data_IF_200435159070
#
_entry.id   IF_200435159070
#
_cell.length_a   1.000
_cell.length_b   1.000
_cell.length_c   1.000
_cell.angle_alpha   90.00
_cell.angle_beta   90.00
_cell.angle_gamma   90.00
#
_symmetry.space_group_name_H-M   'P 1'
#
loop_
_entity.id
_entity.type
_entity.pdbx_description
1 polymer ?
#
# COMPACT_ATOMS: atom_id res chain seq x y z
N UNK A 1 61.07 39.97 -45.30
CA UNK A 1 61.30 38.26 -44.88
C UNK A 1 59.80 38.35 -44.31
N UNK A 2 59.69 37.23 -44.59
CA UNK A 2 57.76 37.50 -43.37
C UNK A 2 57.93 36.08 -42.61
N UNK A 3 57.51 36.17 -41.74
CA UNK A 3 57.40 35.30 -40.54
C UNK A 3 56.16 34.83 -40.81
N UNK A 4 56.34 33.20 -40.34
CA UNK A 4 54.63 32.53 -40.59
C UNK A 4 54.17 32.61 -39.02
N UNK A 5 53.05 32.34 -38.78
CA UNK A 5 52.10 31.98 -37.89
C UNK A 5 51.63 31.05 -37.60
N UNK A 6 52.18 29.15 -36.89
CA UNK A 6 51.38 28.70 -36.71
C UNK A 6 50.13 28.55 -35.63
N UNK A 7 48.93 28.18 -36.25
CA UNK A 7 47.77 27.90 -35.98
C UNK A 7 47.81 26.50 -35.42
N UNK A 8 47.79 26.48 -33.61
CA UNK A 8 47.34 24.53 -33.52
C UNK A 8 45.90 24.40 -33.02
N UNK A 9 45.17 24.00 -33.61
CA UNK A 9 43.59 23.87 -33.65
C UNK A 9 43.55 22.80 -32.41
N UNK A 10 43.69 22.44 -31.27
CA UNK A 10 43.54 21.66 -30.08
C UNK A 10 41.95 20.94 -30.31
N UNK A 11 41.27 19.81 -30.36
CA UNK A 11 40.42 19.24 -30.81
C UNK A 11 39.63 18.79 -28.82
N UNK A 12 38.53 19.17 -28.48
CA UNK A 12 38.73 18.60 -27.31
C UNK A 12 37.05 17.34 -26.95
N UNK A 13 37.54 15.76 -27.06
CA UNK A 13 36.20 15.25 -27.20
C UNK A 13 35.43 15.71 -26.13
N UNK A 14 33.89 16.36 -26.69
CA UNK A 14 32.83 16.18 -26.02
C UNK A 14 32.17 14.66 -25.43
N UNK A 15 32.41 15.41 -24.30
CA UNK A 15 31.87 13.90 -23.36
C UNK A 15 30.42 13.90 -23.15
N UNK A 16 29.39 13.57 -24.37
CA UNK A 16 27.69 13.49 -23.68
C UNK A 16 27.60 12.92 -22.68
N UNK A 17 27.69 13.63 -21.33
CA UNK A 17 26.40 13.02 -20.40
C UNK A 17 25.56 12.52 -20.98
N UNK A 18 25.41 10.99 -20.38
CA UNK A 18 24.11 10.67 -21.02
C UNK A 18 23.10 10.91 -19.24
N UNK A 19 22.33 11.77 -20.07
CA UNK A 19 21.44 11.78 -19.06
C UNK A 19 20.58 10.83 -18.88
N UNK A 20 20.30 10.24 -17.80
CA UNK A 20 19.69 9.12 -17.16
C UNK A 20 18.19 9.59 -17.67
N UNK A 21 17.60 8.01 -18.56
CA UNK A 21 15.91 8.72 -18.56
C UNK A 21 15.16 9.31 -17.35
N UNK A 22 14.02 9.68 -17.65
CA UNK A 22 13.45 10.51 -16.99
C UNK A 22 12.68 9.21 -16.10
N UNK A 23 12.95 8.94 -15.00
CA UNK A 23 12.04 8.29 -13.88
C UNK A 23 10.65 8.23 -13.81
N UNK A 24 10.24 7.09 -14.16
CA UNK A 24 9.03 7.26 -14.90
C UNK A 24 8.02 7.66 -13.39
N UNK A 25 7.54 8.96 -13.09
CA UNK A 25 7.09 9.37 -12.47
C UNK A 25 5.69 9.06 -12.18
N UNK A 26 5.37 7.98 -11.05
CA UNK A 26 3.75 8.19 -11.59
C UNK A 26 3.11 9.66 -11.68
N UNK A 27 2.20 9.42 -11.93
CA UNK A 27 1.21 10.46 -12.32
C UNK A 27 0.35 10.68 -10.52
N UNK A 28 0.04 12.21 -10.83
CA UNK A 28 -0.25 12.74 -9.44
C UNK A 28 -1.40 12.36 -8.75
N UNK A 29 -2.37 12.47 -9.77
CA UNK A 29 -3.53 11.27 -9.39
C UNK A 29 -3.38 9.74 -8.76
N UNK A 30 -2.54 9.14 -9.29
CA UNK A 30 -2.24 7.61 -8.85
C UNK A 30 -1.16 7.92 -7.23
N UNK A 31 -0.83 8.69 -7.40
CA UNK A 31 0.47 8.94 -5.96
C UNK A 31 -0.53 9.55 -4.76
N UNK A 32 -1.59 10.55 -5.16
CA UNK A 32 -2.83 11.05 -4.01
C UNK A 32 -3.45 9.28 -3.64
N UNK A 33 -4.09 9.10 -4.43
CA UNK A 33 -4.89 7.89 -3.92
C UNK A 33 -4.28 6.87 -3.11
N UNK A 34 -2.55 6.44 -3.51
CA UNK A 34 -2.09 5.71 -2.79
C UNK A 34 -1.76 6.44 -1.27
N UNK A 35 -1.64 8.09 -1.52
CA UNK A 35 -1.28 8.57 -0.48
C UNK A 35 -2.82 8.53 0.99
N UNK A 36 -3.91 9.14 0.26
CA UNK A 36 -4.87 8.86 0.88
C UNK A 36 -5.16 7.37 1.78
N UNK A 37 -4.91 6.51 1.00
CA UNK A 37 -5.51 5.07 1.50
C UNK A 37 -4.18 4.83 2.17
N UNK A 38 -2.88 5.07 2.08
CA UNK A 38 -1.96 5.06 3.24
C UNK A 38 -2.32 5.54 4.69
N UNK A 39 -3.11 7.01 4.43
CA UNK A 39 -3.89 7.37 5.41
C UNK A 39 -4.61 6.73 6.26
N UNK A 40 -5.44 5.73 6.19
CA UNK A 40 -6.72 5.34 6.55
C UNK A 40 -6.24 3.89 7.15
N UNK A 41 -5.31 3.17 6.31
CA UNK A 41 -5.00 1.56 6.48
C UNK A 41 -3.64 1.26 6.69
N UNK A 42 -3.25 0.48 7.68
CA UNK A 42 -1.76 -0.05 8.13
C UNK A 42 -2.10 -1.49 8.21
N UNK A 43 -1.16 -2.28 7.90
CA UNK A 43 -0.77 -3.53 8.03
C UNK A 43 0.28 -3.93 8.17
N UNK A 44 0.14 -4.90 8.96
CA UNK A 44 1.22 -5.72 9.75
C UNK A 44 1.74 -6.80 9.50
N UNK A 45 2.59 -7.39 9.58
CA UNK A 45 3.04 -8.95 9.27
C UNK A 45 2.64 -9.59 10.36
N UNK A 46 2.60 -9.74 11.41
CA UNK A 46 2.11 -10.21 12.73
C UNK A 46 1.44 -9.43 13.98
N UNK A 47 0.69 -10.21 14.46
CA UNK A 47 -0.51 -9.57 15.05
C UNK A 47 0.65 -9.12 16.66
N UNK A 48 1.94 -9.80 16.71
CA UNK A 48 2.51 -9.10 17.93
C UNK A 48 3.18 -7.80 17.55
N UNK A 49 3.70 -7.12 16.36
CA UNK A 49 4.11 -6.01 15.50
C UNK A 49 2.76 -4.87 16.15
N UNK A 50 2.00 -5.18 15.98
CA UNK A 50 0.56 -4.56 16.80
C UNK A 50 0.41 -4.37 18.18
N UNK A 51 0.58 -5.89 18.88
CA UNK A 51 0.53 -5.45 20.14
C UNK A 51 1.51 -4.94 21.25
N UNK A 52 2.59 -4.39 20.09
CA UNK A 52 4.02 -4.02 21.10
C UNK A 52 3.73 -2.44 20.84
N UNK A 53 2.81 -1.42 20.26
CA UNK A 53 2.72 -0.48 19.72
C UNK A 53 2.12 0.30 21.35
N UNK A 54 2.79 1.38 20.84
CA UNK A 54 2.24 2.32 21.89
C UNK A 54 0.70 2.24 22.32
N UNK A 55 0.19 2.34 23.41
CA UNK A 55 -1.41 1.88 23.42
C UNK A 55 -2.19 3.53 24.03
N UNK A 56 -3.26 3.42 24.34
CA UNK A 56 -4.32 4.36 25.05
C UNK A 56 -4.46 3.58 26.19
N UNK A 57 -4.42 4.26 27.59
CA UNK A 57 -4.91 3.88 28.70
C UNK A 57 -6.46 4.40 29.27
N UNK A 58 -6.26 5.53 28.93
CA UNK A 58 -7.39 6.61 29.17
C UNK A 58 -7.83 7.48 28.22
N UNK A 59 -8.88 8.02 28.30
CA UNK A 59 -9.63 8.84 28.23
C UNK A 59 -10.05 10.18 29.33
N UNK A 60 -10.27 11.26 29.03
CA UNK A 60 -10.36 12.21 30.09
C UNK A 60 -11.96 12.25 30.39
N UNK A 61 -12.74 11.90 29.56
CA UNK A 61 -13.92 11.64 30.17
C UNK A 61 -14.17 10.02 29.41
N UNK A 62 -13.94 9.36 29.86
CA UNK A 62 -13.71 7.53 29.35
C UNK A 62 -13.87 6.62 28.08
N UNK A 63 -14.50 7.67 27.02
CA UNK A 63 -14.39 7.61 26.12
C UNK A 63 -14.31 9.09 25.13
N UNK A 64 -13.79 8.84 24.20
CA UNK A 64 -13.96 9.99 23.09
C UNK A 64 -14.64 9.88 21.54
N UNK A 65 -15.61 10.67 21.05
CA UNK A 65 -16.10 10.58 20.43
C UNK A 65 -16.10 11.91 19.51
N UNK A 66 -15.26 12.65 19.65
CA UNK A 66 -15.08 13.85 18.56
C UNK A 66 -13.55 14.56 19.35
N UNK A 67 -13.28 15.40 18.16
CA UNK A 67 -11.96 15.65 18.65
C UNK A 67 -11.67 17.11 19.31
N UNK A 68 -13.15 17.54 19.87
CA UNK A 68 -13.02 18.82 20.64
C UNK A 68 -12.39 19.09 21.58
N UNK A 69 -11.29 19.30 21.34
CA UNK A 69 -10.31 19.54 22.72
C UNK A 69 -9.96 18.41 24.21
N UNK A 70 -10.59 17.23 23.30
CA UNK A 70 -10.30 15.87 24.08
C UNK A 70 -8.87 15.42 24.21
N UNK A 71 -8.63 14.82 25.31
CA UNK A 71 -7.32 14.54 25.69
C UNK A 71 -7.41 12.74 25.93
N UNK A 72 -6.63 12.51 25.48
CA UNK A 72 -6.22 10.88 25.92
C UNK A 72 -4.31 10.62 26.67
N UNK A 73 -4.38 9.79 27.76
CA UNK A 73 -3.42 9.54 28.03
C UNK A 73 -2.77 8.03 27.84
N UNK A 74 -1.68 8.11 26.88
CA UNK A 74 -0.96 6.50 26.81
C UNK A 74 -0.15 6.08 27.43
N UNK A 75 0.87 4.89 26.79
CA UNK A 75 2.08 4.06 27.27
C UNK A 75 2.68 4.02 26.38
N UNK A 76 3.90 3.69 26.57
CA UNK A 76 5.06 3.15 25.32
C UNK A 76 5.56 4.34 25.00
N UNK A 77 6.68 3.83 24.39
CA UNK A 77 7.65 5.04 23.94
C UNK A 77 7.12 6.01 22.90
N UNK A 78 6.85 6.82 22.81
CA UNK A 78 6.26 7.95 21.84
C UNK A 78 7.14 8.98 22.24
N UNK A 79 7.96 9.38 20.52
CA UNK A 79 9.05 10.50 20.47
C UNK A 79 8.24 11.77 20.62
N UNK A 80 8.69 12.75 21.21
CA UNK A 80 8.25 14.15 21.23
C UNK A 80 8.69 15.25 20.37
N UNK A 81 9.68 14.55 19.30
CA UNK A 81 9.93 15.09 17.93
C UNK A 81 8.86 14.54 16.97
N UNK A 82 7.67 14.11 17.34
CA UNK A 82 7.48 13.53 15.65
C UNK A 82 5.62 14.05 16.92
N UNK A 83 4.98 14.92 16.67
CA UNK A 83 3.75 15.73 17.24
C UNK A 83 3.05 14.92 16.99
N UNK A 84 2.64 13.93 15.28
CA UNK A 84 1.47 13.31 15.14
C UNK A 84 1.74 12.02 15.09
N UNK A 85 0.64 11.35 16.00
CA UNK A 85 -0.13 9.79 15.82
C UNK A 85 -1.22 9.19 15.09
N UNK A 86 -1.42 8.25 13.98
CA UNK A 86 -2.47 8.03 14.30
C UNK A 86 -2.80 7.08 15.36
N UNK A 87 -4.23 7.00 15.07
CA UNK A 87 -5.13 5.79 16.50
C UNK A 87 -5.70 4.91 15.20
N UNK A 88 -4.94 3.27 15.62
CA UNK A 88 -5.39 2.15 15.04
C UNK A 88 -6.02 1.06 15.94
N UNK A 89 -6.80 0.38 15.32
CA UNK A 89 -7.58 -0.55 15.97
C UNK A 89 -7.07 -1.98 15.48
N UNK A 90 -6.83 -3.21 15.83
CA UNK A 90 -6.91 -4.35 15.43
C UNK A 90 -7.98 -4.73 14.57
N UNK A 91 -7.73 -4.81 12.77
CA UNK A 91 -9.06 -4.89 12.48
C UNK A 91 -9.15 -6.36 11.79
N UNK A 92 -9.45 -6.49 10.58
CA UNK A 92 -9.41 -7.61 9.67
C UNK A 92 -7.85 -9.11 9.71
N UNK A 93 -7.71 -9.59 10.20
CA UNK A 93 -6.87 -10.96 9.50
C UNK A 93 -6.86 -11.52 8.61
N UNK A 94 -5.61 -11.23 7.21
CA UNK A 94 -5.87 -11.91 6.17
C UNK A 94 -4.81 -12.91 6.53
N UNK A 95 -6.14 -13.62 5.72
CA UNK A 95 -5.51 -15.41 6.00
C UNK A 95 -5.29 -15.83 3.75
N UNK A 96 -4.82 -16.63 3.74
CA UNK A 96 -3.91 -17.52 2.32
C UNK A 96 -5.49 -18.05 1.93
N UNK A 97 -6.18 -17.82 0.96
CA UNK A 97 -7.12 -18.59 0.64
C UNK A 97 -6.97 -20.13 0.54
N UNK A 98 -5.60 -20.79 -0.02
CA UNK A 98 -5.01 -22.43 -0.27
C UNK A 98 -4.30 -22.54 0.40
N UNK A 99 -3.57 -22.14 1.39
CA UNK A 99 -2.76 -22.50 2.40
C UNK A 99 -3.55 -22.32 4.22
N UNK A 100 -4.21 -21.21 4.36
CA UNK A 100 -4.96 -20.64 5.14
C UNK A 100 -3.45 -20.55 6.11
N UNK A 101 -2.54 -20.28 5.67
CA UNK A 101 -1.86 -19.62 6.30
C UNK A 101 -2.11 -18.21 6.69
N UNK A 102 -1.73 -17.47 8.32
CA UNK A 102 -1.89 -16.06 8.38
C UNK A 102 -0.75 -15.08 7.73
N UNK A 103 -1.44 -14.39 6.70
CA UNK A 103 -0.54 -13.74 6.02
C UNK A 103 0.05 -11.95 7.18
N UNK A 104 -1.07 -11.79 6.98
CA UNK A 104 -1.24 -10.58 8.10
C UNK A 104 -2.27 -10.00 8.76
N UNK A 105 -2.16 -8.71 9.74
CA UNK A 105 -2.94 -8.32 10.35
C UNK A 105 -3.65 -6.67 9.53
N UNK A 106 -4.82 -6.32 9.01
CA UNK A 106 -5.17 -5.00 9.26
C UNK A 106 -5.35 -4.12 10.43
N UNK A 107 -4.74 -2.72 10.89
CA UNK A 107 -5.55 -1.94 11.61
C UNK A 107 -5.97 -1.00 11.03
N UNK A 108 -7.30 -0.68 12.05
CA UNK A 108 -8.62 -0.18 11.28
C UNK A 108 -8.23 1.71 11.62
N UNK A 109 -8.20 2.59 10.93
CA UNK A 109 -8.50 4.06 11.12
C UNK A 109 -9.24 4.23 12.24
N UNK A 110 -8.62 4.87 13.78
CA UNK A 110 -10.31 5.05 14.08
C UNK A 110 -9.66 7.06 14.40
N UNK A 111 -8.32 7.58 14.35
CA UNK A 111 -8.62 9.04 14.45
C UNK A 111 -6.92 9.34 14.00
N UNK A 112 -6.88 10.14 14.45
CA UNK A 112 -5.09 11.01 14.88
C UNK A 112 -5.55 11.87 16.22
N UNK A 113 -4.16 11.76 16.74
CA UNK A 113 -3.97 12.43 18.19
C UNK A 113 -2.23 13.33 17.75
N UNK A 114 -2.25 14.56 18.63
CA UNK A 114 -1.42 15.41 18.46
C UNK A 114 -0.64 15.27 20.14
N UNK A 115 1.09 14.78 20.00
CA UNK A 115 1.35 14.68 21.16
C UNK A 115 1.76 16.21 22.07
N UNK A 116 1.27 15.74 23.48
CA UNK A 116 1.48 17.28 24.27
C UNK A 116 2.74 17.23 25.02
N UNK A 117 2.66 16.82 25.82
CA UNK A 117 3.31 16.25 26.95
C UNK A 117 3.84 14.79 27.32
N UNK A 118 5.36 14.54 27.96
CA UNK A 118 5.64 13.23 28.18
C UNK A 118 5.27 13.61 29.54
N UNK A 119 4.91 11.87 30.36
CA UNK A 119 4.96 11.59 31.85
C UNK A 119 4.71 10.59 31.69
N UNK A 120 4.49 9.86 33.05
CA UNK A 120 4.14 8.69 33.42
C UNK A 120 3.38 7.70 32.33
N UNK A 121 2.46 8.88 31.94
CA UNK A 121 1.34 8.70 30.99
C UNK A 121 1.57 9.78 30.06
N UNK A 122 2.18 9.23 28.59
CA UNK A 122 2.24 10.79 27.76
C UNK A 122 0.59 11.28 26.91
N UNK A 123 0.26 12.33 27.53
CA UNK A 123 -0.66 13.14 27.14
C UNK A 123 -0.47 13.56 25.72
N UNK A 124 -1.74 13.44 24.94
CA UNK A 124 -2.12 13.17 23.50
C UNK A 124 -3.46 14.57 23.34
N UNK A 125 -3.77 15.34 22.35
CA UNK A 125 -4.59 16.11 21.80
C UNK A 125 -5.39 15.02 21.17
N UNK A 126 -6.63 14.75 20.98
CA UNK A 126 -7.51 14.07 19.58
C UNK A 126 -7.68 15.66 18.82
N UNK A 127 -7.07 15.08 17.25
CA UNK A 127 -6.90 15.98 16.56
C UNK A 127 -8.68 15.80 15.44
N UNK A 128 -8.45 13.68 14.76
CA UNK A 128 -9.72 13.97 14.31
C UNK A 128 -10.13 12.33 14.63
N UNK A 129 -11.56 12.07 15.24
CA UNK A 129 -11.74 10.91 15.04
C UNK A 129 -12.82 10.62 14.31
N UNK A 130 -12.74 9.06 13.80
CA UNK A 130 -13.50 8.67 12.94
C UNK A 130 -14.66 7.17 13.60
N UNK A 131 -13.79 7.04 14.88
CA UNK A 131 -14.65 6.13 15.37
C UNK A 131 -14.33 6.27 16.85
N UNK A 132 -15.10 5.77 17.52
CA UNK A 132 -15.11 6.17 19.00
C UNK A 132 -13.69 5.37 19.45
N UNK A 133 -12.97 6.30 19.97
CA UNK A 133 -11.37 5.86 20.48
C UNK A 133 -11.79 5.41 22.35
N UNK A 134 -10.90 4.83 22.34
CA UNK A 134 -10.99 3.73 23.63
C UNK A 134 -9.52 3.08 24.40
N UNK A 135 -9.89 2.73 25.54
CA UNK A 135 -8.58 2.19 26.18
C UNK A 135 -8.36 1.03 25.43
N UNK A 136 -7.07 0.80 25.20
CA UNK A 136 -6.57 -0.35 23.95
C UNK A 136 -5.76 -0.15 22.81
N UNK A 137 -6.14 1.40 21.81
CA UNK A 137 -6.31 1.91 21.30
C UNK A 137 -4.92 1.93 20.96
N UNK A 138 -4.08 1.45 19.49
CA UNK A 138 -3.16 1.52 19.39
C UNK A 138 -2.17 3.11 18.81
N UNK A 139 -1.22 3.30 19.15
CA UNK A 139 -0.62 4.96 18.34
C UNK A 139 0.32 4.45 17.59
N UNK A 140 0.35 4.60 16.10
CA UNK A 140 0.94 4.36 15.24
C UNK A 140 1.83 5.74 14.60
N UNK A 141 3.13 6.03 13.78
CA UNK A 141 3.45 7.17 13.43
C UNK A 141 2.65 7.21 12.22
N UNK A 142 2.85 7.97 11.97
CA UNK A 142 2.59 8.27 10.26
C UNK A 142 3.46 7.31 9.41
N UNK A 143 3.03 6.78 8.53
CA UNK A 143 4.01 6.26 7.64
C UNK A 143 4.67 7.34 6.35
N UNK A 144 5.87 6.61 6.74
CA UNK A 144 6.84 7.85 5.93
C UNK A 144 6.13 7.92 4.34
N UNK A 145 6.38 8.76 3.35
CA UNK A 145 5.78 9.16 2.15
C UNK A 145 6.75 8.12 1.38
N UNK A 146 5.80 7.20 0.49
CA UNK A 146 6.41 6.10 -0.59
C UNK A 146 6.95 6.88 -1.62
N UNK A 147 8.09 6.45 -1.88
CA UNK A 147 9.29 6.84 -3.86
C UNK A 147 8.73 5.49 -4.36
N UNK A 148 8.27 5.07 -5.35
CA UNK A 148 8.08 4.33 -5.86
C UNK A 148 9.09 4.33 -6.97
N UNK A 149 9.62 3.11 -7.47
CA UNK A 149 10.88 2.62 -8.25
C UNK A 149 10.18 1.42 -8.93
N UNK A 150 10.11 1.76 -10.33
CA UNK A 150 9.75 0.55 -10.73
C UNK A 150 11.11 -0.45 -10.91
N UNK A 151 10.74 -1.58 -10.30
CA UNK A 151 12.36 -2.76 -10.32
C UNK A 151 12.44 -2.81 -11.65
N UNK A 152 13.54 -3.04 -11.90
CA UNK A 152 14.39 -3.21 -13.12
C UNK A 152 14.18 -4.63 -13.80
N UNK A 153 14.05 -5.87 -12.33
CA UNK A 153 13.82 -6.92 -12.93
C UNK A 153 12.50 -7.93 -12.02
N UNK A 154 11.63 -8.30 -12.22
CA UNK A 154 10.59 -8.70 -11.66
C UNK A 154 10.42 -9.70 -11.53
N UNK A 155 10.87 -10.66 -10.32
CA UNK A 155 10.33 -11.79 -9.93
C UNK A 155 8.88 -12.67 -11.03
N UNK A 156 8.85 -13.73 -11.27
CA UNK A 156 7.10 -14.17 -12.01
C UNK A 156 6.52 -14.52 -10.76
N UNK A 157 5.54 -14.30 -10.10
CA UNK A 157 4.64 -13.69 -9.04
C UNK A 157 3.44 -14.08 -9.53
N UNK A 158 2.56 -15.50 -8.93
CA UNK A 158 1.05 -15.21 -9.17
C UNK A 158 0.64 -15.43 -8.13
N UNK A 159 -1.08 -15.04 -7.36
CA UNK A 159 -1.57 -14.67 -6.62
C UNK A 159 -3.21 -14.44 -6.95
N UNK A 160 -3.81 -13.96 -5.53
CA UNK A 160 -5.18 -13.79 -5.85
C UNK A 160 -5.34 -12.64 -4.92
N UNK A 161 -6.30 -11.87 -5.75
CA UNK A 161 -6.76 -10.57 -5.01
C UNK A 161 -7.34 -11.11 -3.51
N UNK A 162 -7.15 -10.79 -2.28
CA UNK A 162 -7.59 -11.20 -1.49
C UNK A 162 -8.61 -10.54 -0.44
N UNK A 163 -8.58 -9.17 -0.77
CA UNK A 163 -9.44 -7.93 0.26
C UNK A 163 -9.56 -6.59 -0.61
N UNK A 164 -10.84 -5.90 -0.29
CA UNK A 164 -10.92 -4.42 -0.95
C UNK A 164 -11.19 -4.09 0.98
N UNK A 165 -9.92 -2.98 1.48
CA UNK A 165 -10.43 -2.98 2.65
C UNK A 165 -11.15 -1.77 2.59
N UNK A 166 -11.66 -1.22 2.06
CA UNK A 166 -13.30 0.13 1.78
C UNK A 166 -13.89 -0.52 1.85
N UNK A 167 -14.70 -1.78 1.52
CA UNK A 167 -15.65 -2.74 1.43
C UNK A 167 -16.51 -2.53 0.38
N UNK A 168 -16.05 -2.04 -0.71
CA UNK A 168 -16.76 -1.97 -1.94
C UNK A 168 -16.92 -3.56 -2.77
N UNK A 169 -18.10 -3.66 -3.15
CA UNK A 169 -18.69 -5.41 -3.61
C UNK A 169 -17.75 -5.16 -5.36
N UNK A 170 -17.44 -4.16 -5.70
CA UNK A 170 -16.94 -4.09 -7.09
C UNK A 170 -15.26 -3.36 -6.82
N UNK A 171 -14.65 -4.15 -7.47
CA UNK A 171 -12.99 -3.05 -7.09
C UNK A 171 -12.95 -2.04 -9.17
N UNK A 172 -12.40 -1.13 -8.59
CA UNK A 172 -12.64 -0.20 -9.61
C UNK A 172 -11.36 0.84 -10.00
N UNK A 173 -11.32 1.49 -10.96
CA UNK A 173 -10.02 2.17 -11.00
C UNK A 173 -9.37 3.06 -9.71
N UNK A 174 -8.31 3.40 -9.39
CA UNK A 174 -7.67 3.85 -8.58
C UNK A 174 -8.01 3.24 -6.85
N UNK A 175 -8.87 1.96 -7.04
CA UNK A 175 -9.05 1.40 -5.88
C UNK A 175 -7.88 0.77 -5.41
N UNK A 176 -7.16 0.18 -4.20
CA UNK A 176 -6.63 -0.18 -3.66
C UNK A 176 -7.21 -1.93 -3.03
N UNK A 177 -6.43 -2.66 -3.56
CA UNK A 177 -6.52 -3.77 -2.92
C UNK A 177 -5.54 -4.63 -2.02
N UNK A 178 -5.39 -5.71 -1.61
CA UNK A 178 -4.84 -6.45 -0.73
C UNK A 178 -4.32 -7.91 -1.65
N UNK A 179 -3.64 -8.00 -1.71
CA UNK A 179 -2.67 -9.46 -2.44
C UNK A 179 -2.23 -10.31 -1.64
N UNK A 180 -2.16 -11.53 -1.81
CA UNK A 180 -1.74 -12.67 -0.72
C UNK A 180 -0.46 -13.15 -1.05
N UNK A 181 0.37 -11.92 -1.76
CA UNK A 181 1.67 -12.24 -1.93
C UNK A 181 2.53 -10.93 -1.29
N UNK A 182 3.61 -11.32 -1.11
CA UNK A 182 3.92 -10.35 -0.16
C UNK A 182 5.62 -10.31 -0.81
N UNK A 183 7.45 -9.91 -0.19
CA UNK A 183 8.35 -9.53 0.01
C UNK A 183 8.99 -11.47 -0.50
N UNK A 184 8.72 -12.13 0.58
CA UNK A 184 8.90 -13.19 0.37
C UNK A 184 8.23 -14.05 -0.70
N UNK A 185 7.58 -13.45 -1.34
CA UNK A 185 7.03 -14.11 -2.68
C UNK A 185 7.92 -13.78 -4.20
N UNK A 186 8.76 -12.61 -3.76
CA UNK A 186 9.55 -11.74 -4.71
C UNK A 186 8.55 -10.41 -5.45
N UNK A 187 7.77 -10.30 -5.00
CA UNK A 187 6.83 -8.96 -5.32
C UNK A 187 7.54 -8.16 -4.28
N UNK A 188 8.06 -6.66 -5.23
CA UNK A 188 8.72 -5.62 -4.65
C UNK A 188 7.18 -4.31 -5.61
N UNK A 189 7.38 -3.13 -4.28
CA UNK A 189 7.24 -1.89 -4.55
C UNK A 189 6.94 -1.64 -6.42
N UNK A 190 6.44 -0.79 -6.81
CA UNK A 190 6.30 -0.49 -7.96
C UNK A 190 6.38 -1.55 -9.41
N UNK A 191 6.16 -2.60 -8.91
CA UNK A 191 5.66 -3.64 -10.12
C UNK A 191 4.67 -3.50 -10.42
N UNK A 192 4.36 -3.74 -12.05
CA UNK A 192 3.08 -4.11 -12.33
C UNK A 192 2.85 -6.00 -12.35
N UNK A 193 1.07 -6.11 -12.17
CA UNK A 193 0.89 -6.70 -12.37
C UNK A 193 -0.23 -7.24 -13.39
N UNK A 194 -0.49 -7.66 -13.74
CA UNK A 194 -1.73 -8.29 -14.43
C UNK A 194 -2.88 -9.65 -14.19
N UNK A 195 -4.19 -8.51 -13.75
CA UNK A 195 -4.93 -9.40 -13.77
C UNK A 195 -5.64 -9.91 -14.41
N UNK A 196 -6.00 -11.82 -14.14
CA UNK A 196 -6.58 -12.60 -14.97
C UNK A 196 -8.03 -12.59 -14.56
N UNK A 197 -8.84 -12.59 -14.72
CA UNK A 197 -10.36 -13.26 -14.67
C UNK A 197 -10.71 -14.52 -15.34
N UNK A 198 -10.88 -15.98 -14.47
CA UNK A 198 -11.29 -16.91 -15.00
C UNK A 198 -12.43 -16.90 -15.74
N UNK A 199 -12.46 -17.37 -16.57
CA UNK A 199 -13.63 -17.77 -17.66
C UNK A 199 -14.22 -18.15 -17.15
N UNK A 200 -16.19 -17.85 -17.36
CA UNK A 200 -16.94 -18.20 -16.68
C UNK A 200 -18.19 -19.79 -17.29
N UNK A 201 -17.71 -20.54 -16.49
CA UNK A 201 -18.73 -22.05 -16.81
C UNK A 201 -19.98 -21.58 -17.77
N UNK A 202 -19.84 -22.05 -18.76
CA UNK A 202 -21.26 -21.86 -19.46
C UNK A 202 -21.52 -23.32 -19.69
N UNK A 203 -23.15 -23.70 -20.04
CA UNK A 203 -23.63 -24.58 -20.78
C UNK A 203 -23.80 -24.77 -21.79
N UNK A 204 -22.89 -25.61 -22.64
CA UNK A 204 -23.18 -26.09 -23.97
C UNK A 204 -24.96 -26.24 -24.36
N UNK A 205 -25.57 -25.27 -25.05
CA UNK A 205 -27.06 -25.55 -25.27
C UNK A 205 -27.23 -26.76 -25.85
N UNK A 206 -26.95 -27.16 -26.82
CA UNK A 206 -26.79 -27.97 -27.92
C UNK A 206 -26.04 -29.33 -27.36
N UNK A 207 -25.27 -29.46 -26.49
CA UNK A 207 -24.72 -30.41 -26.31
C UNK A 207 -24.60 -31.09 -24.83
N UNK A 208 -25.46 -29.68 -23.92
CA UNK A 208 -25.56 -29.66 -22.30
C UNK A 208 -24.47 -30.07 -21.54
N UNK A 209 -23.23 -30.06 -21.85
CA UNK A 209 -21.78 -30.24 -21.49
C UNK A 209 -21.75 -28.98 -20.81
N UNK A 210 -20.75 -28.66 -19.39
CA UNK A 210 -20.23 -27.70 -19.33
C UNK A 210 -18.92 -27.13 -19.46
N UNK A 211 -19.18 -25.95 -20.21
CA UNK A 211 -17.53 -25.43 -21.03
C UNK A 211 -17.14 -24.43 -20.25
N UNK A 212 -15.65 -24.07 -19.75
CA UNK A 212 -15.20 -23.21 -19.29
C UNK A 212 -15.04 -22.48 -20.85
N UNK A 213 -14.60 -21.37 -20.68
CA UNK A 213 -14.42 -20.24 -21.37
C UNK A 213 -13.01 -19.79 -21.10
N UNK A 214 -12.40 -19.33 -21.72
CA UNK A 214 -10.89 -18.81 -21.72
C UNK A 214 -11.25 -18.04 -20.98
N UNK A 215 -9.99 -17.91 -19.77
CA UNK A 215 -9.27 -16.72 -18.97
C UNK A 215 -9.05 -15.24 -19.72
N UNK A 216 -9.54 -13.91 -19.18
CA UNK A 216 -9.32 -12.91 -19.62
C UNK A 216 -8.44 -12.04 -19.24
N UNK A 217 -7.20 -11.03 -20.15
CA UNK A 217 -6.56 -9.81 -18.82
C UNK A 217 -8.21 -9.48 -18.86
N UNK A 218 -8.37 -8.63 -17.20
CA UNK A 218 -9.59 -8.16 -17.08
C UNK A 218 -8.60 -6.69 -16.34
N UNK A 219 -7.51 -6.78 -16.31
CA UNK A 219 -7.00 -5.23 -15.49
C UNK A 219 -5.55 -5.36 -15.22
N UNK A 220 -4.91 -4.08 -14.85
CA UNK A 220 -3.64 -3.77 -14.39
C UNK A 220 -3.88 -3.33 -12.55
N UNK A 221 -2.46 -4.08 -12.35
CA UNK A 221 -2.64 -3.67 -10.82
C UNK A 221 -0.22 -3.22 -11.04
N UNK A 222 -0.52 -2.19 -9.93
CA UNK A 222 0.76 -1.37 -9.56
C UNK A 222 1.09 -1.42 -7.87
N UNK A 223 1.57 -2.53 -7.35
CA UNK A 223 2.38 -3.16 -5.87
C UNK A 223 2.98 -1.70 -5.42
N UNK A 224 2.25 -0.95 -4.30
CA UNK A 224 2.76 -0.05 -3.92
C UNK A 224 3.36 0.20 -2.52
N UNK A 225 2.76 -0.85 -1.75
CA UNK A 225 3.43 -1.61 -0.30
C UNK A 225 3.66 -2.66 -0.31
N UNK A 226 4.65 -3.27 -0.24
CA UNK A 226 5.22 -5.00 0.03
C UNK A 226 4.98 -5.21 1.44
N UNK A 227 4.82 -5.60 2.18
CA UNK A 227 4.60 -6.57 3.26
C UNK A 227 5.81 -7.99 3.03
N UNK A 228 5.81 -8.61 4.70
CA UNK A 228 6.59 -10.06 4.44
C UNK A 228 6.27 -11.45 3.33
N UNK A 229 4.53 -11.61 3.67
CA UNK A 229 3.46 -12.61 3.32
C UNK A 229 2.24 -11.57 2.04
N UNK A 230 2.46 -10.20 2.22
CA UNK A 230 0.94 -9.90 1.36
C UNK A 230 1.90 -8.69 0.89
N UNK A 231 0.86 -7.63 0.11
CA UNK A 231 1.01 -6.62 -0.44
C UNK A 231 -0.30 -5.74 -0.60
N UNK A 232 0.02 -4.52 -0.69
CA UNK A 232 -0.96 -3.42 -1.64
C UNK A 232 -0.60 -3.45 -2.69
N UNK A 233 -1.90 -3.39 -3.65
CA UNK A 233 -1.86 -2.71 -5.07
C UNK A 233 -2.87 -1.76 -5.35
N UNK A 234 -2.54 -0.96 -6.12
CA UNK A 234 -3.31 -0.03 -6.84
C UNK A 234 -3.94 -0.01 -8.32
N UNK A 235 -5.26 -0.50 -8.46
CA UNK A 235 -5.57 -0.84 -10.09
C UNK A 235 -5.49 0.35 -10.90
N UNK A 236 -4.85 0.02 -11.80
CA UNK A 236 -4.85 1.37 -12.84
C UNK A 236 -5.59 1.18 -13.83
N UNK A 237 -5.97 0.07 -13.70
CA UNK A 237 -6.82 -0.50 -15.07
C UNK A 237 -7.84 -1.12 -15.05
N UNK A 238 -8.95 -1.55 -15.29
CA UNK A 238 -9.68 -2.67 -15.84
C UNK A 238 -10.66 -2.28 -16.71
N UNK A 239 -10.35 -3.80 -17.43
CA UNK A 239 -11.33 -3.65 -18.50
C UNK A 239 -12.59 -4.95 -18.35
N UNK A 240 -12.61 -4.96 -17.40
CA UNK A 240 -13.48 -5.93 -17.23
C UNK A 240 -14.58 -5.98 -15.08
N UNK A 241 -14.41 -4.72 -15.05
CA UNK A 241 -15.09 -4.79 -13.14
C UNK A 241 -13.85 -6.00 -12.40
N UNK A 242 -13.07 -5.57 -11.08
CA UNK A 242 -12.27 -6.49 -10.63
C UNK A 242 -13.25 -7.31 -9.56
N UNK A 243 -12.61 -8.43 -8.86
CA UNK A 243 -12.97 -8.85 -7.65
C UNK A 243 -12.08 -9.76 -7.11
N UNK A 244 -12.33 -9.87 -5.40
CA UNK A 244 -11.83 -10.63 -4.80
C UNK A 244 -11.88 -12.15 -5.41
N UNK A 245 -11.02 -12.73 -5.19
CA UNK A 245 -10.06 -14.33 -5.75
C UNK A 245 -9.81 -13.78 -6.87
N UNK A 246 -10.20 -13.06 -8.11
CA UNK A 246 -9.20 -13.01 -9.32
C UNK A 246 -7.91 -12.96 -9.34
N UNK A 247 -7.31 -13.73 -9.85
CA UNK A 247 -6.11 -13.83 -9.99
C UNK A 247 -5.12 -12.88 -10.62
N UNK A 248 -3.90 -12.92 -9.98
CA UNK A 248 -2.93 -11.91 -10.86
C UNK A 248 -1.64 -12.95 -11.18
N UNK A 249 -0.91 -11.86 -11.96
CA UNK A 249 0.53 -12.35 -12.61
C UNK A 249 1.29 -11.21 -12.45
N UNK A 250 2.58 -11.70 -12.90
CA UNK A 250 3.60 -10.54 -13.16
C UNK A 250 3.66 -9.92 -14.57
N UNK A 251 3.18 -8.71 -14.63
CA UNK A 251 3.03 -8.29 -16.21
C UNK A 251 4.01 -8.68 -16.82
N UNK A 252 3.66 -9.66 -18.12
CA UNK A 252 4.73 -9.80 -19.09
C UNK A 252 5.10 -8.11 -20.10
N UNK A 253 6.62 -7.89 -19.36
CA UNK A 253 7.24 -6.85 -20.14
C UNK A 253 7.30 -6.77 -22.03
N UNK A 254 6.41 -6.57 -22.18
CA UNK A 254 6.30 -6.10 -23.57
C UNK A 254 7.30 -5.01 -23.93
N UNK A 255 8.53 -5.93 -24.86
CA UNK A 255 9.94 -5.34 -25.40
C UNK A 255 9.24 -4.81 -26.64
#
# INVERSE_FOLDING_TARGET
>A
MRKSLLVLLLWAPFAVALVPPPEQRLDATTQKAIQAFLLHNRLFDSPEDLDNAPYIVATDAGRVLGANGEHIHARGSLDPAQPNYGIFRRGKAYTDPDTHELLGINADDIGTARFLLAGDLTTLAVQRVTREVRPGDRLLRAEPAISLTTPAHASFVEGHIIDVPRGVSQIGLLDAVTLNKGRRDGLADGQLLTVIRAGASVRDALTGAQTTLPDVRAGTLLVFRTHEKLSYALVLSASRALAVMDRFETAEQTQ
#
